data_IF_326708973902
#
_entry.id   IF_326708973902
#
_cell.length_a   1.000
_cell.length_b   1.000
_cell.length_c   1.000
_cell.angle_alpha   90.00
_cell.angle_beta   90.00
_cell.angle_gamma   90.00
#
_symmetry.space_group_name_H-M   'P 1'
#
loop_
_entity.id
_entity.type
_entity.pdbx_description
1 polymer ?
#
# COMPACT_ATOMS: atom_id res chain seq x y z
N UNK A 1 -10.19 7.18 -0.04
CA UNK A 1 -10.10 5.94 1.25
C UNK A 1 -11.60 5.77 1.89
N UNK A 2 -12.27 6.62 2.10
CA UNK A 2 -13.53 6.27 2.56
C UNK A 2 -14.71 4.78 2.25
N UNK A 3 -14.84 4.69 0.48
CA UNK A 3 -15.29 3.79 0.12
C UNK A 3 -15.27 2.53 0.21
N UNK A 4 -13.60 2.30 0.44
CA UNK A 4 -12.93 1.20 0.44
C UNK A 4 -13.19 0.87 1.70
N UNK A 5 -12.90 1.64 2.97
CA UNK A 5 -13.05 1.69 4.33
C UNK A 5 -14.72 0.90 4.71
N UNK A 6 -15.42 1.50 3.71
CA UNK A 6 -16.92 1.57 4.26
C UNK A 6 -17.72 -0.45 3.70
N UNK A 7 -16.99 -0.57 2.72
CA UNK A 7 -17.11 -2.09 1.82
C UNK A 7 -16.09 -2.84 2.09
N UNK A 8 -15.16 -2.91 2.70
CA UNK A 8 -13.81 -3.95 2.83
C UNK A 8 -13.32 -3.85 3.99
N UNK A 9 -13.20 -2.93 4.80
CA UNK A 9 -12.69 -2.33 6.08
C UNK A 9 -11.44 -2.11 6.03
N UNK A 10 -11.43 -1.53 7.33
CA UNK A 10 -9.77 -0.98 7.69
C UNK A 10 -8.69 -2.47 7.64
N UNK A 11 -9.01 -3.50 8.42
CA UNK A 11 -8.38 -4.57 8.48
C UNK A 11 -8.04 -5.53 7.50
N UNK A 12 -8.75 -5.49 6.47
CA UNK A 12 -8.89 -6.15 4.78
C UNK A 12 -7.76 -5.19 3.39
N UNK A 13 -7.58 -4.00 4.27
CA UNK A 13 -7.06 -2.67 3.60
C UNK A 13 -5.55 -3.01 3.27
N UNK A 14 -4.54 -2.72 2.42
CA UNK A 14 -3.11 -2.88 2.07
C UNK A 14 -2.43 -2.01 1.19
N UNK A 15 -1.90 -1.22 1.46
CA UNK A 15 -0.98 -0.55 0.65
C UNK A 15 -0.19 -1.48 -0.14
N UNK A 16 -0.24 -0.87 -1.70
CA UNK A 16 0.68 -1.19 -2.75
C UNK A 16 1.37 -0.14 -3.44
N UNK A 17 2.57 0.12 -4.03
CA UNK A 17 2.97 1.03 -4.64
C UNK A 17 2.67 0.72 -6.32
N UNK A 18 2.52 -0.01 -6.28
CA UNK A 18 2.68 -0.91 -7.76
C UNK A 18 3.97 -0.60 -8.52
N UNK A 19 5.18 -0.44 -7.65
CA UNK A 19 5.86 -0.12 -8.42
C UNK A 19 7.21 -1.42 -9.21
N UNK A 20 7.47 -1.47 -10.40
CA UNK A 20 7.14 -0.27 -11.51
C UNK A 20 6.51 -0.74 -11.97
N UNK A 21 5.32 0.02 -11.92
CA UNK A 21 3.98 -0.51 -12.81
C UNK A 21 3.71 0.48 -13.89
N UNK A 22 4.08 -0.55 -15.13
CA UNK A 22 4.10 0.48 -16.26
C UNK A 22 2.84 0.30 -17.19
N UNK A 23 1.58 0.59 -16.52
CA UNK A 23 0.33 0.35 -17.78
C UNK A 23 0.35 1.47 -18.31
N UNK A 24 0.60 1.17 -20.26
CA UNK A 24 0.59 2.31 -21.03
C UNK A 24 2.05 3.28 -21.45
N UNK A 25 2.61 2.87 -20.69
CA UNK A 25 4.30 3.19 -20.81
C UNK A 25 5.71 2.40 -21.30
N UNK A 26 6.60 2.43 -22.16
CA UNK A 26 7.22 1.98 -22.77
C UNK A 26 8.71 1.95 -21.51
N UNK A 27 9.55 0.80 -22.07
CA UNK A 27 10.99 0.73 -20.83
C UNK A 27 11.83 2.29 -21.10
N UNK A 28 12.12 2.96 -20.33
CA UNK A 28 13.08 3.70 -20.63
C UNK A 28 12.94 4.65 -19.66
N UNK A 29 13.41 5.03 -18.34
CA UNK A 29 12.96 5.61 -17.30
C UNK A 29 11.39 6.13 -16.59
N UNK A 30 11.62 5.90 -15.91
CA UNK A 30 9.99 5.92 -14.83
C UNK A 30 9.67 7.00 -14.14
N UNK A 31 8.88 8.19 -15.24
CA UNK A 31 8.64 9.52 -14.61
C UNK A 31 8.25 9.52 -13.80
N UNK A 32 6.87 8.71 -13.59
CA UNK A 32 5.44 8.99 -12.87
C UNK A 32 4.88 8.71 -11.33
N UNK A 33 6.22 8.05 -10.63
CA UNK A 33 5.91 7.80 -9.31
C UNK A 33 7.00 8.41 -8.33
N UNK A 34 6.74 9.96 -7.42
CA UNK A 34 8.02 9.95 -6.60
C UNK A 34 7.18 9.31 -5.33
N UNK A 35 8.49 8.05 -5.41
CA UNK A 35 8.51 7.24 -3.87
C UNK A 35 9.66 7.76 -3.05
N UNK A 36 10.57 8.86 -3.37
CA UNK A 36 11.22 9.13 -2.34
C UNK A 36 10.57 10.04 -1.35
N UNK A 37 11.21 9.90 0.15
CA UNK A 37 10.97 11.07 1.24
C UNK A 37 9.52 10.21 1.66
N UNK A 38 8.97 8.62 1.22
CA UNK A 38 7.43 8.17 1.92
C UNK A 38 6.71 9.11 0.92
N UNK A 39 6.96 9.95 -0.08
CA UNK A 39 5.57 10.55 -0.76
C UNK A 39 4.51 9.79 -1.01
N UNK A 40 4.54 8.63 -1.60
CA UNK A 40 3.80 7.99 -1.99
C UNK A 40 2.71 7.26 -0.63
N UNK A 41 3.11 7.21 0.56
CA UNK A 41 2.46 7.18 1.61
C UNK A 41 1.60 8.18 2.33
N UNK A 42 2.07 9.32 1.61
CA UNK A 42 1.39 10.62 2.37
C UNK A 42 -0.13 10.76 2.41
N UNK A 43 -0.65 10.11 1.26
CA UNK A 43 -2.17 9.81 1.65
C UNK A 43 -2.79 9.21 2.50
N UNK A 44 -1.82 8.43 3.59
CA UNK A 44 -2.63 7.67 4.45
C UNK A 44 -2.20 8.34 5.90
N UNK A 45 -0.35 9.29 5.64
CA UNK A 45 -0.84 10.15 6.84
C UNK A 45 -1.91 10.63 7.14
N UNK A 46 -2.50 11.72 6.08
CA UNK A 46 -3.88 12.76 5.96
C UNK A 46 -5.29 11.14 6.33
N UNK A 47 -5.03 10.63 6.16
CA UNK A 47 -6.27 9.80 6.44
C UNK A 47 -6.73 9.52 7.63
N UNK A 48 -8.42 9.68 7.71
CA UNK A 48 -9.19 9.80 8.82
C UNK A 48 -9.06 8.49 9.81
N UNK A 49 -7.93 7.47 9.85
CA UNK A 49 -7.81 6.37 10.31
C UNK A 49 -7.08 6.57 11.94
N UNK A 50 -7.42 6.10 12.84
CA UNK A 50 -6.56 5.60 13.87
C UNK A 50 -5.11 5.11 13.83
N UNK A 51 -4.02 5.37 14.51
CA UNK A 51 -2.50 5.18 14.06
C UNK A 51 -2.30 3.75 13.84
N UNK A 52 -2.99 3.10 14.37
CA UNK A 52 -3.14 1.18 14.82
C UNK A 52 -3.54 0.94 13.02
N UNK A 53 -4.91 1.61 13.06
CA UNK A 53 -5.47 1.09 11.63
C UNK A 53 -4.37 1.96 10.47
N UNK A 54 -3.67 2.85 10.33
CA UNK A 54 -2.57 3.51 9.37
C UNK A 54 -1.37 2.55 9.62
N UNK A 55 -0.67 1.72 10.25
CA UNK A 55 0.26 0.83 10.70
C UNK A 55 -0.29 -0.53 9.54
N UNK A 56 -1.47 -1.12 10.48
CA UNK A 56 -2.18 -2.06 9.81
C UNK A 56 -1.97 -1.99 8.05
N UNK A 57 -2.56 -1.37 7.86
CA UNK A 57 -2.54 -0.90 6.33
C UNK A 57 -1.22 -1.06 5.55
N UNK A 58 -0.29 -0.35 5.91
CA UNK A 58 0.74 0.04 5.61
C UNK A 58 1.74 -1.02 5.55
N UNK A 59 1.51 -2.08 6.74
CA UNK A 59 2.79 -3.15 6.57
C UNK A 59 1.57 -4.46 7.39
N UNK A 60 0.61 -4.08 8.15
CA UNK A 60 0.35 -5.36 9.55
C UNK A 60 -0.86 -6.07 8.52
N UNK A 61 -1.53 -5.59 7.78
CA UNK A 61 -2.36 -6.15 7.07
C UNK A 61 -2.09 -7.38 5.97
N UNK A 62 -0.82 -7.30 5.56
CA UNK A 62 -0.19 -8.19 4.70
C UNK A 62 0.19 -9.73 5.63
N UNK A 63 0.19 -9.28 6.84
CA UNK A 63 1.29 -10.93 7.61
C UNK A 63 -0.24 -12.08 7.14
N UNK A 64 -1.14 -12.04 7.07
CA UNK A 64 -2.36 -12.78 7.61
C UNK A 64 -2.27 -13.83 6.13
N UNK A 65 -2.27 -12.85 5.08
CA UNK A 65 -2.12 -13.51 3.55
C UNK A 65 -0.97 -14.44 3.38
N UNK A 66 0.15 -13.88 3.75
CA UNK A 66 1.51 -14.33 3.84
C UNK A 66 2.03 -15.25 4.76
N UNK A 67 1.31 -15.42 5.50
CA UNK A 67 1.80 -16.23 6.71
C UNK A 67 1.98 -17.79 6.43
N UNK A 68 1.37 -18.23 5.23
CA UNK A 68 1.47 -19.25 4.84
C UNK A 68 2.86 -19.57 3.75
N UNK A 69 3.74 -18.04 3.23
CA UNK A 69 4.62 -18.39 2.82
C UNK A 69 5.89 -18.50 3.83
N UNK A 70 6.36 -19.58 3.27
CA UNK A 70 7.39 -19.86 3.87
C UNK A 70 8.75 -19.71 3.07
N UNK A 71 9.25 -18.62 3.97
CA UNK A 71 10.89 -18.05 3.38
C UNK A 71 11.65 -19.08 3.09
N UNK A 72 11.80 -19.21 2.02
CA UNK A 72 12.89 -20.22 1.35
C UNK A 72 14.17 -19.48 1.46
N UNK A 73 14.58 -19.95 2.35
CA UNK A 73 16.40 -19.12 2.40
C UNK A 73 16.98 -20.25 1.59
#
# INVERSE_FOLDING_TARGET
MRWTSEVVGTERMMYSTDYSYTFGTRPGRSPFLDNANGVARSFLEQAPFSHEEKAAIGSGNWEKPTGHVTANR
#
